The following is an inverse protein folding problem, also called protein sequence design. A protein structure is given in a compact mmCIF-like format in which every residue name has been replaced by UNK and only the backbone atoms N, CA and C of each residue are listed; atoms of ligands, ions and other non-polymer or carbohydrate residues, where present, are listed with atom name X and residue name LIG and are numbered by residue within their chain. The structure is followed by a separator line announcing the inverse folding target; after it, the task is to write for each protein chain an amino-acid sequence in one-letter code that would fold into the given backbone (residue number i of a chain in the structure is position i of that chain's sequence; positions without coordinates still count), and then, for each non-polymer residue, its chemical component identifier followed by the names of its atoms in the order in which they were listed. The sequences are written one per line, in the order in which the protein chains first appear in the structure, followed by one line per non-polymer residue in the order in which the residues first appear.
data_IF_483294645244
#
_entry.id   IF_483294645244
#
_cell.length_a   1.000
_cell.length_b   1.000
_cell.length_c   1.000
_cell.angle_alpha   90.00
_cell.angle_beta   90.00
_cell.angle_gamma   90.00
#
_symmetry.space_group_name_H-M   'P 1'
#
loop_
_entity.id
_entity.type
_entity.pdbx_description
1 polymer ?
#
# COMPACT_ATOMS: atom_id res chain seq x y z
N UNK A 1 -0.61 -12.76 8.89
CA UNK A 1 -0.66 -11.84 9.66
C UNK A 1 -1.78 -11.79 10.45
N UNK A 2 -1.91 -11.10 11.58
CA UNK A 2 -2.67 -10.61 12.39
C UNK A 2 -3.66 -9.67 11.41
N UNK A 3 -4.82 -10.13 11.38
CA UNK A 3 -5.88 -8.74 10.51
C UNK A 3 -6.09 -7.46 11.21
N UNK A 4 -5.46 -6.78 12.18
CA UNK A 4 -5.90 -5.52 12.62
C UNK A 4 -4.67 -5.01 12.26
N UNK A 5 -3.14 -5.88 12.16
CA UNK A 5 -2.26 -5.81 11.84
C UNK A 5 -2.22 -5.27 10.01
N UNK A 6 -2.90 -6.24 9.04
CA UNK A 6 -3.18 -5.97 7.80
C UNK A 6 -3.84 -4.25 7.67
N UNK A 7 -4.82 -4.33 8.44
CA UNK A 7 -5.99 -3.23 8.29
C UNK A 7 -4.70 -2.18 8.97
N UNK A 8 -4.21 -1.83 9.36
CA UNK A 8 -3.14 -0.97 10.08
C UNK A 8 -2.12 -0.47 9.16
N UNK A 9 -1.73 -1.55 8.49
CA UNK A 9 -0.70 -1.16 6.77
C UNK A 9 -1.10 -1.02 5.84
N UNK A 10 -2.18 -1.43 5.65
CA UNK A 10 -3.13 -0.49 4.66
C UNK A 10 -3.46 0.67 4.67
N UNK A 11 -3.98 1.17 6.14
CA UNK A 11 -3.86 2.74 6.22
C UNK A 11 -2.74 3.52 5.93
N UNK A 12 -1.98 2.86 6.55
CA UNK A 12 -0.59 3.76 6.52
C UNK A 12 0.13 3.83 5.39
N UNK A 13 0.20 2.98 4.78
CA UNK A 13 0.22 2.89 3.25
C UNK A 13 -0.51 3.49 2.08
N UNK A 14 -1.62 3.75 2.60
CA UNK A 14 -2.89 4.65 1.66
C UNK A 14 -2.45 6.08 1.89
N UNK A 15 -2.16 6.44 3.36
CA UNK A 15 -1.29 7.47 3.50
C UNK A 15 -0.61 7.79 3.41
N UNK A 16 0.69 7.12 2.79
CA UNK A 16 1.97 7.43 2.55
C UNK A 16 2.13 7.88 1.17
N UNK A 17 1.05 7.05 0.09
CA UNK A 17 0.41 7.33 -1.31
C UNK A 17 -0.04 8.28 -1.43
N UNK A 18 -1.04 9.08 -0.52
CA UNK A 18 -1.63 10.38 -0.37
C UNK A 18 -0.48 11.22 -0.67
N UNK A 19 0.11 11.49 0.63
CA UNK A 19 1.33 12.14 0.94
C UNK A 19 2.18 11.96 -0.38
N UNK A 20 2.84 11.41 -0.88
CA UNK A 20 3.06 10.73 -1.96
C UNK A 20 2.60 11.98 -3.62
N UNK A 21 1.32 11.31 -3.22
CA UNK A 21 0.69 11.84 -4.49
C UNK A 21 0.49 13.66 -4.33
N UNK A 22 0.16 13.93 -3.23
CA UNK A 22 0.30 15.45 -2.76
C UNK A 22 1.41 16.33 -3.11
N UNK A 23 2.62 15.75 -2.71
CA UNK A 23 3.84 16.35 -2.88
C UNK A 23 4.20 16.08 -4.54
N UNK A 24 4.19 15.64 -4.99
CA UNK A 24 4.37 14.99 -6.23
C UNK A 24 4.07 16.17 -7.16
N UNK A 25 2.39 16.38 -6.75
CA UNK A 25 1.56 16.75 -7.28
C UNK A 25 1.11 16.71 -9.15
N UNK A 26 0.36 17.31 -9.86
CA UNK A 26 -0.16 17.09 -11.02
C UNK A 26 0.79 17.29 -12.33
N UNK A 27 1.65 18.21 -11.37
CA UNK A 27 3.24 18.02 -12.54
C UNK A 27 3.97 17.13 -13.17
N UNK A 28 4.05 15.68 -12.43
CA UNK A 28 4.72 14.76 -12.70
C UNK A 28 3.61 13.70 -13.12
N UNK A 29 2.33 13.91 -12.77
CA UNK A 29 1.54 12.40 -13.01
C UNK A 29 -0.01 12.56 -14.06
N UNK A 30 -0.12 12.30 -15.21
CA UNK A 30 -1.06 12.88 -15.92
C UNK A 30 -2.54 12.58 -15.61
N UNK A 31 -2.61 11.85 -14.56
CA UNK A 31 -4.14 11.40 -13.61
C UNK A 31 -3.74 11.73 -12.20
N UNK A 32 -4.30 12.12 -11.19
CA UNK A 32 -4.32 12.02 -9.87
C UNK A 32 -5.05 10.27 -9.47
N UNK A 33 -4.70 9.31 -8.98
CA UNK A 33 -5.45 8.33 -8.42
C UNK A 33 -6.44 8.59 -7.51
N UNK A 34 -7.71 8.40 -7.72
CA UNK A 34 -8.72 8.66 -6.91
C UNK A 34 -8.68 7.96 -5.42
N UNK A 35 -9.57 8.10 -4.27
CA UNK A 35 -9.30 7.55 -3.10
C UNK A 35 -9.28 6.02 -3.16
N UNK A 36 -10.14 5.25 -4.07
CA UNK A 36 -10.46 3.80 -3.96
C UNK A 36 -9.57 3.02 -4.69
N UNK A 37 -8.62 3.74 -5.74
CA UNK A 37 -7.36 3.43 -6.16
C UNK A 37 -6.68 3.57 -5.61
N UNK A 38 -6.47 4.16 -4.48
CA UNK A 38 -4.97 4.18 -3.61
C UNK A 38 -5.72 2.91 -2.59
N UNK A 39 -6.31 3.53 -1.83
CA UNK A 39 -6.77 1.81 -1.02
C UNK A 39 -6.42 0.54 -1.57
N UNK A 40 -6.97 0.01 -3.05
CA UNK A 40 -6.52 -0.90 -3.77
C UNK A 40 -5.24 -1.18 -3.64
N UNK A 41 -4.00 0.08 -4.26
CA UNK A 41 -3.01 -0.05 -4.11
C UNK A 41 -2.15 -0.35 -2.78
N UNK A 42 -2.78 -0.26 -1.67
CA UNK A 42 -2.51 0.05 -0.72
C UNK A 42 -2.87 -1.91 0.03
N UNK A 43 -3.78 -2.09 -0.22
CA UNK A 43 -4.08 -3.63 -0.08
C UNK A 43 -2.95 -4.74 -1.08
N UNK A 44 -2.72 -4.26 -2.09
CA UNK A 44 -1.95 -4.94 -2.85
C UNK A 44 -0.57 -4.79 -2.55
N UNK A 45 0.02 -3.68 -2.19
CA UNK A 45 1.15 -3.63 -1.55
C UNK A 45 1.41 -4.38 -0.17
N UNK A 46 0.25 -5.07 0.80
CA UNK A 46 0.29 -5.42 2.19
C UNK A 46 0.34 -6.72 1.69
N UNK A 47 -0.58 -7.36 0.76
CA UNK A 47 -0.64 -8.70 0.37
C UNK A 47 0.94 -9.09 -0.47
N UNK A 48 1.42 -8.00 -0.78
CA UNK A 48 2.80 -8.95 -1.59
C UNK A 48 3.84 -8.97 -0.34
N UNK A 49 3.62 -8.31 0.73
CA UNK A 49 4.24 -7.96 1.95
C UNK A 49 4.35 -9.20 2.89
N UNK A 50 2.65 -9.63 2.98
CA UNK A 50 2.10 -10.93 3.43
C UNK A 50 3.32 -12.14 2.88
N UNK A 51 2.68 -11.96 1.46
CA UNK A 51 3.72 -13.05 0.89
C UNK A 51 5.20 -13.35 0.63
N UNK A 52 5.65 -12.00 1.03
CA UNK A 52 7.07 -12.37 1.61
C UNK A 52 7.54 -12.98 2.43
N UNK A 53 6.44 -12.84 3.69
CA UNK A 53 6.49 -12.88 4.97
C UNK A 53 6.55 -14.70 4.88
N UNK A 54 5.54 -14.81 4.38
CA UNK A 54 4.98 -16.77 4.57
C UNK A 54 6.34 -17.17 3.52
N UNK A 55 6.79 -16.62 2.22
CA UNK A 55 7.52 -17.73 1.66
C UNK A 55 8.80 -17.71 2.46
N UNK A 56 9.36 -16.34 3.09
CA UNK A 56 10.89 -16.91 3.74
C UNK A 56 10.35 -17.36 5.27
N UNK A 57 9.46 -17.51 5.43
CA UNK A 57 8.94 -19.02 6.80
C UNK A 57 9.17 -19.94 6.19
N UNK A 58 8.93 -20.04 4.85
CA UNK A 58 8.85 -21.93 4.38
C UNK A 58 10.60 -21.96 3.43
N UNK A 59 11.38 -21.39 3.46
CA UNK A 59 12.14 -21.30 3.38
C UNK A 59 13.37 -21.22 4.26
N UNK A 60 13.30 -21.31 5.28
CA UNK A 60 13.84 -21.89 7.03
C UNK A 60 13.30 -22.73 7.76
#
# INVERSE_FOLDING_TARGET
MEPQTVERLEEKIEEALAEIFVKRGIKKLPLLPDRRTMHLMAKAAVTVYEAAIENRQTEN
#
